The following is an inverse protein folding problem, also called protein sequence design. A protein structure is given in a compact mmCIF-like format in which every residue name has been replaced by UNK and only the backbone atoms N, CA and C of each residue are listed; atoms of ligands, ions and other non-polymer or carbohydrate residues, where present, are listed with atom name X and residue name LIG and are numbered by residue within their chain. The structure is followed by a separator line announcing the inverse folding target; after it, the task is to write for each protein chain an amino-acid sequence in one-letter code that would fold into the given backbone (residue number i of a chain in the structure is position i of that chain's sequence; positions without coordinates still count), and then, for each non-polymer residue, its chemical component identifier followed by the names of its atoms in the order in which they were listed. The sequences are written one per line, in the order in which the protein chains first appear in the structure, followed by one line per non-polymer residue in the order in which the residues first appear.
data_IF_330644916251
#
_entry.id   IF_330644916251
#
_cell.length_a   1.000
_cell.length_b   1.000
_cell.length_c   1.000
_cell.angle_alpha   90.00
_cell.angle_beta   90.00
_cell.angle_gamma   90.00
#
_symmetry.space_group_name_H-M   'P 1'
#
loop_
_entity.id
_entity.type
_entity.pdbx_description
1 polymer ?
#
# COMPACT_ATOMS: atom_id res chain seq x y z
N UNK A 1 -12.33 9.62 -9.36
CA UNK A 1 -11.40 10.36 -8.63
C UNK A 1 -10.25 10.62 -9.33
N UNK A 2 -9.79 11.48 -9.69
CA UNK A 2 -7.97 12.40 -9.72
C UNK A 2 -7.65 13.55 -9.38
N UNK A 3 -6.39 13.08 -8.73
CA UNK A 3 -5.84 14.46 -8.26
C UNK A 3 -4.15 14.46 -9.36
N UNK A 4 -4.17 15.58 -9.85
CA UNK A 4 -3.01 15.65 -10.33
C UNK A 4 -2.04 16.77 -8.98
N UNK A 5 -0.97 15.63 -8.84
CA UNK A 5 -0.69 16.52 -7.78
C UNK A 5 1.17 17.22 -7.67
N UNK A 6 1.14 18.06 -8.51
CA UNK A 6 2.64 18.18 -9.22
C UNK A 6 3.89 18.68 -8.14
N UNK A 7 4.60 18.76 -8.11
CA UNK A 7 5.93 19.08 -7.10
C UNK A 7 5.39 20.67 -7.07
N UNK A 8 5.81 21.20 -5.77
CA UNK A 8 5.15 22.31 -5.85
C UNK A 8 6.47 23.75 -6.01
N UNK A 9 7.53 23.12 -5.95
CA UNK A 9 8.79 23.90 -6.59
C UNK A 9 9.02 23.68 -8.36
N UNK A 10 7.41 23.05 -8.85
CA UNK A 10 7.74 23.00 -10.53
C UNK A 10 6.60 23.89 -10.73
N UNK A 11 5.41 24.45 -9.87
CA UNK A 11 4.21 25.00 -10.91
C UNK A 11 4.47 26.31 -10.16
N UNK A 12 4.82 27.15 -11.49
CA UNK A 12 4.04 28.78 -11.37
C UNK A 12 3.03 29.16 -11.17
N UNK A 13 3.13 30.56 -10.65
CA UNK A 13 1.96 31.36 -10.39
C UNK A 13 0.86 30.82 -11.30
N UNK A 14 1.35 31.21 -12.38
CA UNK A 14 0.05 31.35 -13.57
C UNK A 14 -0.35 29.67 -14.18
N UNK A 15 0.47 28.74 -13.98
CA UNK A 15 0.13 27.55 -14.00
C UNK A 15 -0.46 27.09 -13.21
N UNK A 16 -0.93 27.62 -11.38
CA UNK A 16 -1.49 26.79 -10.65
C UNK A 16 -2.58 27.71 -10.59
N UNK A 17 -2.70 29.28 -11.59
CA UNK A 17 -4.49 29.59 -11.06
C UNK A 17 -4.87 28.66 -13.03
N UNK A 18 -4.16 27.98 -13.62
CA UNK A 18 -4.85 27.38 -14.75
C UNK A 18 -5.26 25.95 -14.29
N UNK A 19 -4.83 25.39 -13.52
CA UNK A 19 -4.86 24.03 -12.62
C UNK A 19 -6.16 24.23 -12.26
N UNK A 20 -6.46 25.21 -11.29
CA UNK A 20 -7.37 25.53 -10.32
C UNK A 20 -8.63 25.65 -11.24
N UNK A 21 -8.52 26.57 -12.53
CA UNK A 21 -9.67 26.62 -13.69
C UNK A 21 -9.69 24.85 -14.54
N UNK A 22 -8.99 24.38 -14.58
CA UNK A 22 -9.07 22.63 -15.10
C UNK A 22 -10.03 22.17 -13.94
N UNK A 23 -9.46 22.12 -13.18
CA UNK A 23 -10.27 21.64 -11.85
C UNK A 23 -11.43 21.86 -11.65
N UNK A 24 -11.66 23.15 -11.85
CA UNK A 24 -13.25 23.53 -11.65
C UNK A 24 -14.25 23.00 -13.15
N UNK A 25 -13.73 22.89 -14.42
CA UNK A 25 -13.94 22.90 -15.51
C UNK A 25 -14.58 21.27 -15.40
N UNK A 26 -13.66 20.34 -15.41
CA UNK A 26 -13.83 19.03 -15.34
C UNK A 26 -14.43 18.36 -14.29
N UNK A 27 -14.42 18.81 -12.91
CA UNK A 27 -15.30 18.31 -11.89
C UNK A 27 -16.84 18.32 -11.84
N UNK A 28 -17.56 16.86 -12.46
CA UNK A 28 -18.66 16.70 -12.43
C UNK A 28 -18.96 16.13 -11.52
N UNK A 29 -19.68 16.10 -10.45
CA UNK A 29 -20.07 15.47 -9.70
C UNK A 29 -20.95 14.21 -9.88
N UNK A 30 -20.98 13.38 -9.47
CA UNK A 30 -21.44 11.55 -9.76
C UNK A 30 -20.83 11.41 -10.94
N UNK A 31 -20.07 11.78 -11.88
CA UNK A 31 -19.62 11.08 -12.92
C UNK A 31 -17.65 11.20 -12.94
N UNK A 32 -17.34 12.34 -13.00
CA UNK A 32 -15.87 12.33 -12.67
C UNK A 32 -15.58 13.95 -11.54
N UNK A 33 -14.73 13.18 -10.18
CA UNK A 33 -14.50 14.42 -9.08
C UNK A 33 -12.67 14.58 -9.17
N UNK A 34 -12.59 15.71 -9.74
CA UNK A 34 -11.21 16.19 -9.55
C UNK A 34 -11.03 16.38 -8.15
N UNK A 35 -9.45 16.58 -7.58
CA UNK A 35 -8.85 17.07 -6.03
C UNK A 35 -8.20 17.74 -6.34
N UNK A 36 -8.55 19.31 -5.95
CA UNK A 36 -7.50 20.41 -6.17
C UNK A 36 -6.36 20.45 -5.52
N UNK A 37 -4.52 20.46 -5.66
CA UNK A 37 -3.41 19.91 -4.95
C UNK A 37 -2.91 20.35 -5.15
N UNK A 38 -1.60 20.15 -5.03
CA UNK A 38 -0.50 20.39 -4.87
C UNK A 38 1.09 18.89 -4.19
N UNK A 39 1.68 18.68 -4.54
CA UNK A 39 2.60 17.47 -3.97
C UNK A 39 3.54 18.51 -3.44
N UNK A 40 3.27 18.81 -1.47
CA UNK A 40 5.07 19.36 -0.93
C UNK A 40 6.06 18.45 -1.23
N UNK A 41 6.85 18.87 -1.71
CA UNK A 41 8.37 17.88 -1.49
C UNK A 41 8.75 18.44 -0.84
N UNK A 42 9.01 18.85 0.26
CA UNK A 42 10.22 19.30 1.67
C UNK A 42 11.31 17.42 1.41
N UNK A 43 12.71 17.80 1.81
CA UNK A 43 13.73 17.36 1.78
C UNK A 43 13.32 16.02 3.23
N UNK A 44 13.66 14.84 3.06
CA UNK A 44 13.08 13.98 4.30
C UNK A 44 13.66 14.68 5.51
N UNK A 45 14.68 15.11 5.64
CA UNK A 45 14.90 15.91 7.03
C UNK A 45 14.62 17.38 7.87
N UNK A 46 13.33 17.64 6.60
CA UNK A 46 11.95 18.63 6.75
C UNK A 46 10.74 18.19 6.81
N UNK A 47 10.72 16.80 6.82
CA UNK A 47 9.30 16.15 7.02
C UNK A 47 9.19 15.69 5.40
N UNK A 48 9.42 15.57 4.26
CA UNK A 48 9.43 14.75 3.04
C UNK A 48 8.37 15.13 2.18
N UNK A 49 7.81 14.02 1.30
CA UNK A 49 7.02 14.20 0.36
C UNK A 49 5.16 14.03 0.79
N UNK A 50 4.64 14.69 0.41
CA UNK A 50 3.06 14.95 1.76
C UNK A 50 2.35 15.67 -0.16
N UNK A 51 1.41 14.74 -0.25
CA UNK A 51 -0.01 15.32 -1.05
C UNK A 51 -0.62 16.28 -0.34
N UNK A 52 -1.18 17.71 -1.30
CA UNK A 52 -1.79 18.26 -0.13
C UNK A 52 -3.41 18.34 -0.99
N UNK A 53 -4.39 17.82 -0.63
CA UNK A 53 -5.43 17.90 -1.21
C UNK A 53 -6.43 19.33 -0.58
N UNK A 54 -7.10 20.11 -1.17
CA UNK A 54 -8.05 21.31 -1.05
C UNK A 54 -9.33 20.89 -1.34
N UNK A 55 -10.10 21.31 -0.14
CA UNK A 55 -11.79 20.66 -0.86
C UNK A 55 -12.58 21.69 -2.03
N UNK A 56 -12.00 23.21 -2.06
CA UNK A 56 -12.50 23.70 -3.12
C UNK A 56 -10.90 24.18 -4.21
N UNK A 57 -11.42 24.98 -5.41
CA UNK A 57 -10.51 25.49 -5.98
C UNK A 57 -9.82 26.92 -5.18
N UNK A 58 -9.02 27.76 -5.62
CA UNK A 58 -8.37 29.06 -5.46
C UNK A 58 -8.03 29.20 -4.61
N UNK A 59 -7.18 28.31 -3.33
CA UNK A 59 -6.55 28.05 -1.95
C UNK A 59 -4.96 28.50 -2.50
N UNK A 60 -4.25 28.95 -1.59
CA UNK A 60 -2.68 29.21 -1.64
C UNK A 60 -2.36 28.16 -1.81
N UNK A 61 -1.18 28.22 -2.61
CA UNK A 61 -0.18 26.83 -2.92
C UNK A 61 1.51 27.35 -1.79
N UNK A 62 1.26 26.66 -0.97
CA UNK A 62 2.80 26.56 0.07
C UNK A 62 3.69 26.15 -0.62
N UNK A 63 5.06 26.45 -0.52
CA UNK A 63 5.86 26.07 -1.20
C UNK A 63 7.39 25.36 -0.12
N UNK A 64 7.63 24.08 -0.55
CA UNK A 64 8.71 23.89 0.14
C UNK A 64 10.34 24.33 -0.77
N UNK A 65 10.09 24.71 -1.56
CA UNK A 65 10.92 25.17 -2.35
C UNK A 65 10.71 26.17 -3.56
N UNK A 66 11.59 27.07 -3.81
CA UNK A 66 11.78 27.95 -5.27
C UNK A 66 12.69 27.91 -6.47
N UNK A 67 13.12 26.53 -6.11
CA UNK A 67 14.22 26.21 -7.32
C UNK A 67 14.12 26.31 -8.64
N UNK A 68 12.54 25.64 -9.04
CA UNK A 68 12.55 26.00 -10.13
C UNK A 68 11.63 26.61 -10.26
N UNK A 69 11.11 27.34 -9.75
CA UNK A 69 9.92 28.55 -9.71
C UNK A 69 10.67 30.50 -9.86
N UNK A 70 10.96 31.51 -10.70
CA UNK A 70 11.39 32.33 -10.50
C UNK A 70 10.46 33.42 -9.99
N UNK A 71 9.11 33.27 -10.19
CA UNK A 71 7.49 34.29 -9.73
C UNK A 71 7.07 33.63 -8.97
N UNK A 72 7.37 34.01 -7.49
CA UNK A 72 7.04 33.87 -5.79
C UNK A 72 8.10 33.48 -4.95
N UNK A 73 9.47 34.35 -5.34
CA UNK A 73 10.07 34.94 -4.42
C UNK A 73 9.35 36.08 -3.07
N UNK A 74 9.71 36.22 -2.01
CA UNK A 74 9.14 36.75 -1.52
C UNK A 74 7.27 36.75 -1.24
N UNK A 75 6.58 36.42 -1.73
CA UNK A 75 4.89 35.96 -1.93
C UNK A 75 4.73 35.22 -0.45
N UNK A 76 5.31 34.90 0.50
CA UNK A 76 4.76 34.40 1.98
C UNK A 76 4.48 32.97 1.70
N UNK A 77 4.81 32.18 -0.01
CA UNK A 77 4.60 30.57 0.38
C UNK A 77 5.20 30.27 0.76
N UNK A 78 6.10 30.65 0.94
CA UNK A 78 7.62 29.82 1.52
C UNK A 78 6.95 29.20 3.01
N UNK A 79 7.67 27.65 2.86
CA UNK A 79 7.19 26.74 3.51
C UNK A 79 8.56 25.78 3.42
N UNK A 80 9.27 25.79 4.28
CA UNK A 80 10.53 24.81 4.04
C UNK A 80 10.22 23.89 5.16
N UNK A 81 9.35 23.64 6.11
CA UNK A 81 9.70 22.54 7.22
C UNK A 81 8.15 22.27 7.04
N UNK A 82 7.78 20.89 7.17
CA UNK A 82 6.84 20.45 7.15
C UNK A 82 5.60 20.88 8.57
N UNK A 83 6.04 21.38 10.01
CA UNK A 83 5.09 21.68 10.84
C UNK A 83 4.47 23.50 10.08
N UNK A 84 5.38 23.44 9.69
CA UNK A 84 4.88 25.39 8.77
C UNK A 84 3.86 25.46 8.05
N UNK A 85 4.12 23.69 7.51
CA UNK A 85 2.70 23.40 6.47
C UNK A 85 1.72 23.24 7.30
N UNK A 86 1.61 22.49 8.11
CA UNK A 86 0.60 22.25 8.56
C UNK A 86 -0.49 23.29 9.64
N UNK A 87 0.67 24.68 9.86
CA UNK A 87 0.38 25.61 10.85
C UNK A 87 -0.59 26.33 9.19
N UNK A 88 0.30 26.48 8.05
CA UNK A 88 -0.23 26.97 6.98
C UNK A 88 -1.73 26.52 6.79
N UNK A 89 -2.03 25.19 6.34
CA UNK A 89 -3.15 24.44 6.23
C UNK A 89 -4.02 24.29 7.13
N UNK A 90 -3.66 25.23 8.74
CA UNK A 90 -4.63 24.67 9.81
C UNK A 90 -6.18 25.60 9.14
N UNK A 91 -7.38 25.01 9.53
CA UNK A 91 -8.30 25.90 9.29
C UNK A 91 -9.02 25.79 7.71
N UNK A 92 -7.97 25.44 6.98
CA UNK A 92 -8.62 25.37 5.24
C UNK A 92 -9.07 24.34 5.11
N UNK A 93 -9.60 23.35 6.24
CA UNK A 93 -10.04 22.32 5.74
C UNK A 93 -9.16 20.89 4.51
N UNK A 94 -8.07 21.35 4.38
CA UNK A 94 -7.34 20.64 3.53
C UNK A 94 -7.09 19.21 4.11
N UNK A 95 -6.62 18.33 3.37
CA UNK A 95 -5.95 17.18 4.31
C UNK A 95 -5.09 17.02 3.18
N UNK A 96 -3.82 16.09 4.23
CA UNK A 96 -2.57 15.48 3.29
C UNK A 96 -2.85 14.37 3.18
N UNK A 97 -1.41 13.98 2.88
CA UNK A 97 -1.60 12.09 2.65
C UNK A 97 0.29 12.27 2.42
N UNK A 98 1.14 11.82 4.12
CA UNK A 98 2.58 11.72 3.93
C UNK A 98 2.75 10.14 2.96
N UNK A 99 3.71 10.48 1.80
CA UNK A 99 3.89 9.25 1.14
C UNK A 99 5.70 9.14 0.13
N UNK A 100 5.89 8.46 -0.28
CA UNK A 100 7.18 7.90 -0.44
C UNK A 100 7.55 8.02 -1.83
N UNK A 101 7.96 9.44 -1.99
CA UNK A 101 8.32 9.53 -3.85
C UNK A 101 9.79 9.28 -3.70
N UNK A 102 10.32 10.92 -4.56
CA UNK A 102 11.51 11.27 -4.32
C UNK A 102 12.45 11.25 -3.43
N UNK A 103 11.96 11.33 -2.48
CA UNK A 103 12.00 11.62 -1.13
C UNK A 103 11.03 11.04 -0.10
N UNK A 104 10.80 10.05 0.98
CA UNK A 104 10.15 9.63 2.10
C UNK A 104 9.66 10.94 3.02
N UNK A 105 8.41 10.83 3.11
CA UNK A 105 8.01 11.34 4.75
C UNK A 105 8.29 10.84 5.38
N UNK A 106 9.65 11.36 6.23
CA UNK A 106 9.60 11.17 7.54
C UNK A 106 8.67 11.82 8.92
N UNK A 107 7.60 10.57 9.60
CA UNK A 107 6.64 10.94 10.26
C UNK A 107 7.26 11.46 11.62
N UNK A 108 8.26 11.19 12.01
CA UNK A 108 8.69 11.47 13.19
C UNK A 108 9.32 13.02 12.98
N UNK A 109 9.51 13.73 12.09
CA UNK A 109 9.74 14.88 12.08
C UNK A 109 8.48 16.20 11.98
N UNK A 110 7.79 15.44 11.37
CA UNK A 110 6.01 15.92 11.89
C UNK A 110 5.07 15.36 11.19
N UNK A 111 4.24 15.01 11.85
CA UNK A 111 2.62 14.82 11.41
C UNK A 111 1.68 15.44 12.17
N UNK A 112 0.45 15.87 11.80
CA UNK A 112 -0.62 16.54 12.38
C UNK A 112 -1.95 15.81 11.63
N UNK A 113 -2.57 14.88 12.88
CA UNK A 113 -3.71 14.12 12.94
C UNK A 113 -5.14 15.03 12.19
N UNK A 114 -4.92 15.96 12.63
CA UNK A 114 -6.17 16.95 11.75
C UNK A 114 -5.82 16.99 10.25
N UNK A 115 -4.67 17.48 9.61
CA UNK A 115 -5.05 17.48 8.33
C UNK A 115 -4.35 15.90 7.55
N UNK A 116 -3.18 15.23 8.41
CA UNK A 116 -2.80 14.47 7.37
C UNK A 116 -3.25 12.95 8.47
N UNK A 117 -4.55 12.51 8.02
CA UNK A 117 -5.18 11.11 7.97
C UNK A 117 -5.02 10.23 7.79
N UNK A 118 -4.08 10.23 6.64
CA UNK A 118 -3.34 8.76 5.74
C UNK A 118 -2.44 8.77 5.23
N UNK A 119 -1.78 7.66 5.12
CA UNK A 119 -0.35 7.15 4.43
C UNK A 119 -0.28 6.95 3.49
N UNK A 120 0.95 6.80 2.02
CA UNK A 120 0.64 5.55 0.99
C UNK A 120 1.50 4.79 1.29
N UNK A 121 1.25 3.71 1.41
CA UNK A 121 1.71 2.45 1.35
C UNK A 121 2.00 1.93 -0.20
N UNK A 122 1.55 2.41 -0.84
CA UNK A 122 2.25 1.83 -2.49
C UNK A 122 1.67 3.18 -3.77
N UNK A 123 2.80 2.78 -4.32
CA UNK A 123 2.58 3.96 -6.05
C UNK A 123 3.76 2.96 -6.99
N UNK A 124 3.73 3.59 -8.02
CA UNK A 124 4.88 3.52 -8.69
C UNK A 124 6.57 3.69 -8.57
N UNK A 125 6.94 3.98 -7.41
CA UNK A 125 7.37 3.99 -6.92
C UNK A 125 8.20 2.56 -6.16
N UNK A 126 7.63 1.99 -5.76
CA UNK A 126 7.50 0.87 -5.03
C UNK A 126 6.35 0.34 -3.60
N UNK A 127 6.80 -0.69 -2.62
CA UNK A 127 5.31 -0.79 -1.89
C UNK A 127 6.29 -0.55 -0.29
N UNK A 128 5.27 0.23 0.15
CA UNK A 128 6.16 0.95 1.49
C UNK A 128 5.23 0.59 3.19
N UNK A 129 4.97 -0.75 2.75
CA UNK A 129 4.34 -0.97 4.58
C UNK A 129 4.75 -0.43 5.88
N UNK A 130 6.19 -0.64 5.79
CA UNK A 130 6.56 0.22 6.44
C UNK A 130 6.43 1.51 6.92
N UNK A 131 5.74 2.35 6.23
CA UNK A 131 5.22 4.25 6.43
C UNK A 131 4.16 3.87 7.45
N UNK A 132 2.99 2.58 7.15
CA UNK A 132 2.05 2.27 8.32
C UNK A 132 2.54 2.53 9.86
N UNK A 133 3.87 1.15 9.53
CA UNK A 133 4.17 0.39 10.41
C UNK A 133 4.75 1.74 11.16
N UNK A 134 5.76 2.70 11.06
CA UNK A 134 6.21 3.69 11.49
C UNK A 134 5.64 4.70 12.05
N UNK A 135 3.56 5.26 11.35
CA UNK A 135 2.66 5.83 12.54
C UNK A 135 2.33 5.30 13.23
N UNK A 136 1.74 3.77 13.26
CA UNK A 136 1.26 3.53 14.24
C UNK A 136 2.44 3.05 15.68
N UNK A 137 3.77 2.97 15.47
CA UNK A 137 5.13 2.93 16.49
C UNK A 137 4.69 4.51 17.16
N UNK A 138 4.59 5.86 16.22
CA UNK A 138 4.24 6.67 16.56
C UNK A 138 3.22 7.31 17.56
N UNK A 139 2.15 6.23 17.54
CA UNK A 139 0.55 6.57 17.80
C UNK A 139 -0.14 7.17 17.18
N UNK A 140 -0.12 7.03 15.81
CA UNK A 140 -0.74 7.88 14.64
C UNK A 140 -1.70 7.24 14.33
N UNK A 141 -3.12 7.71 13.88
CA UNK A 141 -4.37 6.94 13.50
C UNK A 141 -4.57 7.46 12.29
N UNK A 142 -3.49 6.74 11.25
CA UNK A 142 -3.77 6.68 10.08
C UNK A 142 -4.36 5.73 8.98
N UNK A 143 -5.01 6.09 7.69
CA UNK A 143 -5.28 5.49 7.00
C UNK A 143 -4.54 4.81 5.99
N UNK A 144 -4.65 3.78 5.37
CA UNK A 144 -4.06 3.14 4.14
C UNK A 144 -4.34 3.69 2.62
N UNK A 145 -3.59 4.73 1.96
CA UNK A 145 -3.81 5.16 0.69
C UNK A 145 -2.82 4.27 -0.50
N UNK A 146 -3.04 4.46 -1.75
CA UNK A 146 -2.62 3.87 -2.72
C UNK A 146 -2.66 4.37 -4.19
N UNK A 147 -1.60 4.95 -4.35
CA UNK A 147 -1.85 6.74 -5.61
C UNK A 147 -0.67 5.36 -6.85
N UNK A 148 -1.04 6.69 -7.53
CA UNK A 148 -0.06 6.01 -8.84
C UNK A 148 0.98 6.45 -8.93
N UNK A 149 1.30 7.57 -8.48
CA UNK A 149 1.99 8.80 -8.49
C UNK A 149 2.84 8.70 -10.16
N UNK A 150 2.30 9.03 -10.85
CA UNK A 150 2.57 8.60 -12.45
C UNK A 150 2.91 10.07 -13.04
N UNK A 151 3.75 9.93 -13.66
CA UNK A 151 4.58 10.99 -14.44
C UNK A 151 4.18 11.03 -16.08
N UNK A 152 3.25 10.36 -16.42
CA UNK A 152 2.78 9.93 -17.94
C UNK A 152 1.58 10.19 -18.03
N UNK A 153 0.96 10.79 -17.55
CA UNK A 153 -0.82 11.21 -17.64
C UNK A 153 -1.74 9.83 -17.79
N UNK A 154 -1.78 9.04 -16.79
CA UNK A 154 -2.36 7.67 -16.95
C UNK A 154 -3.08 7.64 -15.93
N UNK A 155 -4.02 8.10 -15.65
CA UNK A 155 -4.83 7.84 -14.29
C UNK A 155 -5.30 6.84 -14.05
N UNK A 156 -4.88 5.99 -13.15
CA UNK A 156 -5.31 4.49 -12.54
C UNK A 156 -4.72 3.58 -13.42
N UNK A 157 -3.81 3.60 -14.43
CA UNK A 157 -3.35 2.60 -15.85
C UNK A 157 -2.30 2.66 -15.65
N UNK A 158 -1.16 3.14 -14.53
CA UNK A 158 0.16 3.00 -14.46
C UNK A 158 1.41 1.54 -14.93
N UNK A 159 1.64 1.27 -15.28
CA UNK A 159 2.63 0.57 -16.00
C UNK A 159 3.91 1.05 -15.81
N UNK A 160 4.75 0.34 -15.04
CA UNK A 160 6.41 1.08 -14.90
C UNK A 160 7.03 1.01 -16.77
N UNK A 161 6.08 0.43 -17.60
CA UNK A 161 6.96 0.71 -18.80
C UNK A 161 8.56 0.27 -18.69
N UNK A 162 9.11 1.02 -19.45
CA UNK A 162 10.54 0.96 -19.68
C UNK A 162 11.17 2.09 -18.89
N UNK A 163 10.67 2.59 -18.06
CA UNK A 163 10.83 3.35 -16.81
C UNK A 163 11.95 2.62 -15.40
N UNK A 164 12.12 3.32 -15.10
CA UNK A 164 13.15 2.30 -13.71
C UNK A 164 12.52 2.44 -12.94
N UNK A 165 11.18 2.83 -12.48
CA UNK A 165 10.20 2.57 -11.53
C UNK A 165 9.66 0.53 -11.36
N UNK A 166 9.86 0.35 -10.63
CA UNK A 166 9.97 -1.37 -10.37
C UNK A 166 8.34 -1.82 -9.52
N UNK A 167 7.87 -0.63 -9.46
CA UNK A 167 6.32 -1.12 -9.29
C UNK A 167 5.09 -1.01 -10.17
N UNK A 168 3.44 -1.06 -10.83
CA UNK A 168 2.83 -0.66 -11.04
C UNK A 168 2.09 0.73 -10.39
N UNK A 169 1.47 1.26 -10.50
CA UNK A 169 0.87 2.18 -10.25
C UNK A 169 -0.38 1.59 -9.37
N UNK A 170 -0.62 2.14 -7.81
CA UNK A 170 -1.90 1.78 -6.68
C UNK A 170 -3.21 2.35 -6.67
N UNK A 171 -4.29 2.01 -6.68
CA UNK A 171 -5.60 2.30 -6.49
C UNK A 171 -6.22 2.98 -5.11
N UNK A 172 -6.69 4.09 -4.75
CA UNK A 172 -7.50 3.37 -3.84
C UNK A 172 -9.14 3.99 -3.66
N UNK A 173 -9.76 2.74 -3.14
CA UNK A 173 -10.97 2.76 -2.84
C UNK A 173 -11.77 3.54 -2.00
N UNK A 174 -12.60 4.63 -1.79
CA UNK A 174 -13.45 5.38 -0.88
C UNK A 174 -14.65 4.70 -0.85
N UNK A 175 -14.81 4.18 0.11
CA UNK A 175 -16.31 4.11 0.74
C UNK A 175 -17.03 4.94 1.05
N UNK A 176 -17.76 5.46 0.20
CA UNK A 176 -18.83 7.00 0.37
C UNK A 176 -19.87 6.95 -0.25
N UNK A 177 -21.15 7.38 0.05
CA UNK A 177 -22.37 7.15 -0.25
C UNK A 177 -22.88 7.67 -1.75
N UNK A 178 -21.73 9.29 -2.25
CA UNK A 178 -21.85 9.53 -3.38
C UNK A 178 -20.94 9.71 -4.35
N UNK A 179 -20.59 9.92 -5.45
CA UNK A 179 -19.30 10.81 -5.97
C UNK A 179 -19.22 12.17 -5.94
N UNK A 180 -18.92 12.79 -4.62
CA UNK A 180 -19.16 13.93 -4.38
C UNK A 180 -17.33 14.56 -3.81
N UNK A 181 -16.71 16.24 -4.22
CA UNK A 181 -15.65 15.88 -3.09
C UNK A 181 -15.60 15.98 -1.69
N UNK A 182 -16.73 16.55 -1.26
CA UNK A 182 -17.28 16.18 0.26
C UNK A 182 -17.12 15.12 0.54
N UNK A 183 -17.84 14.35 -0.11
CA UNK A 183 -17.61 12.26 0.27
C UNK A 183 -16.56 12.08 0.50
N UNK A 184 -15.63 12.56 -0.70
CA UNK A 184 -14.14 12.07 -0.90
C UNK A 184 -13.45 12.52 0.47
N UNK A 185 -13.37 14.42 0.61
CA UNK A 185 -12.80 14.58 2.07
C UNK A 185 -13.55 13.70 3.18
N UNK A 186 -14.45 13.62 3.30
CA UNK A 186 -14.75 12.68 4.81
C UNK A 186 -14.60 11.37 4.60
N UNK A 187 -14.35 10.59 3.39
CA UNK A 187 -14.01 8.96 3.79
C UNK A 187 -12.31 9.06 3.74
N UNK A 188 -11.50 10.78 3.56
CA UNK A 188 -10.30 10.52 3.58
C UNK A 188 -9.99 10.60 5.05
N UNK A 189 -10.69 11.38 6.00
CA UNK A 189 -10.86 12.34 7.18
C UNK A 189 -11.17 11.10 8.66
N UNK A 190 -11.80 10.03 7.83
CA UNK A 190 -12.65 8.95 8.47
C UNK A 190 -11.94 7.69 8.34
N UNK A 191 -10.98 8.06 7.30
CA UNK A 191 -10.14 6.56 6.68
C UNK A 191 -10.80 5.38 6.25
N UNK A 192 -12.34 5.62 5.63
CA UNK A 192 -13.25 4.93 5.37
C UNK A 192 -12.64 4.52 4.50
N UNK A 193 -11.52 3.95 4.00
CA UNK A 193 -10.68 3.78 2.48
C UNK A 193 -10.20 2.47 2.67
N UNK A 194 -9.70 1.86 1.95
CA UNK A 194 -8.74 0.80 1.51
C UNK A 194 -7.78 0.97 -0.04
N UNK A 195 -6.29 0.69 0.59
CA UNK A 195 -5.39 0.94 -0.72
C UNK A 195 -5.25 -0.40 -1.54
N UNK A 196 -4.86 -0.17 -2.74
CA UNK A 196 -4.73 -1.67 -3.65
C UNK A 196 -3.44 -1.44 -4.52
N UNK A 197 -2.78 -2.55 -4.83
CA UNK A 197 -1.60 -2.19 -6.35
C UNK A 197 -2.32 -2.06 -7.64
N UNK A 198 -3.57 -1.40 -8.26
CA UNK A 198 -3.50 -1.12 -8.52
C UNK A 198 -4.62 -2.01 -9.49
N UNK A 199 -5.31 -3.10 -9.04
CA UNK A 199 -6.09 -3.93 -9.56
C UNK A 199 -7.75 -3.79 -9.07
N UNK A 200 -8.97 -4.22 -9.26
CA UNK A 200 -10.04 -3.71 -8.62
C UNK A 200 -10.28 -4.75 -8.07
N UNK A 201 -10.30 -4.93 -6.24
CA UNK A 201 -11.22 -6.10 -5.72
C UNK A 201 -12.09 -4.95 -4.72
N UNK A 202 -13.34 -5.76 -3.94
CA UNK A 202 -14.07 -5.29 -3.47
C UNK A 202 -13.62 -5.85 -2.14
N UNK A 203 -13.57 -4.81 -0.91
CA UNK A 203 -12.96 -5.65 0.34
C UNK A 203 -13.63 -4.73 1.39
N UNK A 204 -14.25 -5.42 2.03
CA UNK A 204 -14.86 -4.98 3.45
C UNK A 204 -14.75 -5.93 4.76
N UNK A 205 -14.49 -4.79 6.00
CA UNK A 205 -13.82 -5.10 7.07
C UNK A 205 -14.32 -4.02 7.97
N UNK A 206 -14.93 -5.11 8.90
CA UNK A 206 -15.75 -4.60 10.10
C UNK A 206 -15.63 -5.83 11.00
N UNK A 207 -15.97 -4.59 12.66
CA UNK A 207 -15.70 -5.16 13.24
C UNK A 207 -17.30 -5.42 14.71
N UNK A 208 -17.42 -6.38 14.97
CA UNK A 208 -18.78 -6.58 15.71
C UNK A 208 -18.31 -6.83 17.40
N UNK A 209 -18.64 -6.27 18.54
CA UNK A 209 -18.72 -6.03 20.01
C UNK A 209 -19.40 -7.06 20.58
N UNK A 210 -20.40 -7.56 19.98
CA UNK A 210 -21.47 -8.14 20.96
C UNK A 210 -22.40 -6.91 22.05
N UNK A 211 -22.05 -6.05 22.24
CA UNK A 211 -22.36 -5.21 23.11
C UNK A 211 -22.13 -3.16 22.79
N UNK A 212 -22.58 -2.47 23.15
CA UNK A 212 -22.35 -1.10 22.96
C UNK A 212 -20.99 -0.90 23.12
N UNK A 213 -20.21 0.03 22.01
CA UNK A 213 -19.10 0.39 22.12
C UNK A 213 -18.94 2.08 21.94
N UNK A 214 -17.92 2.97 22.19
CA UNK A 214 -17.61 4.41 21.83
C UNK A 214 -16.92 3.86 20.14
N UNK A 215 -17.50 4.90 19.50
CA UNK A 215 -17.22 4.43 17.85
C UNK A 215 -16.81 6.52 17.94
N UNK A 216 -15.63 7.12 18.00
CA UNK A 216 -15.30 8.59 17.84
C UNK A 216 -15.04 9.13 16.28
N UNK A 217 -15.65 10.14 16.09
CA UNK A 217 -16.10 10.83 15.15
C UNK A 217 -14.67 11.18 13.93
N UNK A 218 -13.93 11.19 15.29
CA UNK A 218 -12.21 11.88 15.12
C UNK A 218 -11.69 11.49 15.69
N UNK A 219 -9.63 11.67 15.90
CA UNK A 219 -9.37 11.08 16.78
C UNK A 219 -8.82 11.83 18.38
N UNK A 220 -9.43 10.99 19.04
CA UNK A 220 -9.87 11.88 20.43
C UNK A 220 -8.00 12.38 21.45
N UNK A 221 -7.50 11.88 20.50
CA UNK A 221 -5.92 12.71 20.68
C UNK A 221 -6.37 14.18 20.36
N UNK A 222 -6.26 14.75 19.53
CA UNK A 222 -6.52 15.71 18.92
C UNK A 222 -7.44 16.60 19.85
N UNK A 223 -8.09 16.12 20.58
CA UNK A 223 -9.32 17.04 21.19
C UNK A 223 -10.40 16.82 21.49
N UNK A 224 -11.52 17.17 21.88
CA UNK A 224 -12.93 16.90 22.38
C UNK A 224 -13.16 16.07 20.68
N UNK A 225 -13.66 15.09 21.28
CA UNK A 225 -14.16 14.10 20.29
C UNK A 225 -15.76 13.81 20.05
N UNK A 226 -16.60 14.30 19.18
CA UNK A 226 -18.09 13.41 19.34
C UNK A 226 -18.32 12.18 19.28
N UNK A 227 -18.45 11.32 20.51
CA UNK A 227 -18.71 9.75 20.44
C UNK A 227 -20.00 9.32 19.71
N UNK A 228 -20.18 8.21 18.95
CA UNK A 228 -21.62 7.56 18.54
C UNK A 228 -21.21 6.13 19.05
N UNK A 229 -22.36 6.02 20.17
CA UNK A 229 -22.47 4.28 20.85
C UNK A 229 -22.63 3.66 19.20
N UNK A 230 -22.66 2.48 19.28
CA UNK A 230 -22.36 1.30 18.19
C UNK A 230 -22.38 0.21 19.13
N UNK A 231 -22.83 -1.26 18.18
CA UNK A 231 -21.81 -2.67 18.33
C UNK A 231 -21.37 -3.06 17.33
N UNK A 232 -21.43 -2.16 15.94
CA UNK A 232 -19.94 -2.89 15.01
C UNK A 232 -19.68 -1.36 14.47
N UNK A 233 -18.55 -1.12 13.64
CA UNK A 233 -18.00 -0.45 13.26
C UNK A 233 -16.79 -0.92 12.12
N UNK A 234 -16.47 0.03 11.22
CA UNK A 234 -15.72 -0.16 10.19
C UNK A 234 -14.30 -0.07 9.65
N UNK A 235 -13.84 -0.84 8.87
CA UNK A 235 -11.90 -0.08 8.63
C UNK A 235 -12.02 1.54 8.83
N UNK A 236 -10.78 1.63 9.69
CA UNK A 236 -10.95 3.62 9.42
C UNK A 236 -11.58 4.16 11.20
N UNK A 237 -12.47 3.22 11.60
CA UNK A 237 -12.85 3.68 12.76
C UNK A 237 -12.26 3.77 13.98
N UNK A 238 -12.32 4.56 14.82
CA UNK A 238 -11.68 5.00 16.44
C UNK A 238 -12.82 4.36 17.84
N UNK A 239 -12.06 3.52 17.96
CA UNK A 239 -13.27 2.77 19.07
C UNK A 239 -12.85 3.05 20.85
N UNK A 240 -13.29 3.23 21.69
CA UNK A 240 -13.22 3.70 22.83
C UNK A 240 -13.79 2.25 23.71
N UNK A 241 -13.10 2.40 25.14
CA UNK A 241 -13.85 0.96 25.65
C UNK A 241 -14.18 -0.36 25.15
N UNK A 242 -13.13 -0.72 23.81
CA UNK A 242 -12.79 -1.61 23.11
C UNK A 242 -13.51 -2.81 23.98
N UNK A 243 -13.82 -3.58 23.58
CA UNK A 243 -14.34 -5.25 24.33
C UNK A 243 -13.43 -6.42 23.61
N UNK A 244 -13.34 -7.63 23.72
CA UNK A 244 -13.65 -8.63 22.87
C UNK A 244 -14.92 -8.32 21.75
N UNK A 245 -14.13 -9.05 20.47
CA UNK A 245 -15.01 -9.14 19.50
C UNK A 245 -14.46 -9.98 18.58
N UNK A 246 -15.17 -9.82 17.14
CA UNK A 246 -15.04 -10.81 15.91
C UNK A 246 -14.78 -9.32 14.98
N UNK A 247 -13.58 -9.27 14.10
CA UNK A 247 -12.93 -8.91 13.00
C UNK A 247 -14.00 -9.57 11.59
N UNK A 248 -14.93 -9.41 11.04
CA UNK A 248 -15.73 -10.00 9.81
C UNK A 248 -14.70 -9.05 8.82
N UNK A 249 -14.57 -10.20 7.71
CA UNK A 249 -13.34 -10.04 6.35
C UNK A 249 -14.30 -10.22 5.29
N UNK A 250 -14.71 -9.78 4.33
CA UNK A 250 -15.23 -9.99 3.29
C UNK A 250 -14.91 -9.41 1.96
N UNK A 251 -13.89 -10.43 1.37
CA UNK A 251 -13.05 -10.15 -0.46
C UNK A 251 -13.79 -10.81 -1.62
N UNK A 252 -14.26 -9.95 -2.41
CA UNK A 252 -14.27 -10.23 -3.82
C UNK A 252 -13.24 -9.76 -4.73
N UNK A 253 -12.52 -11.10 -4.95
CA UNK A 253 -11.03 -10.45 -5.69
C UNK A 253 -11.18 -10.27 -7.25
N UNK A 254 -10.29 -9.84 -8.14
CA UNK A 254 -10.39 -9.54 -9.34
C UNK A 254 -9.05 -10.99 -9.80
N UNK A 255 -8.95 -11.48 -9.34
CA UNK A 255 -7.88 -12.90 -9.61
C UNK A 255 -8.51 -13.71 -8.17
N UNK A 256 -7.73 -15.10 -8.41
CA UNK A 256 -7.45 -16.02 -7.06
C UNK A 256 -6.97 -15.83 -5.96
N UNK A 257 -7.69 -15.84 -5.05
CA UNK A 257 -6.92 -15.46 -3.61
C UNK A 257 -5.75 -16.05 -3.06
N UNK A 258 -4.95 -15.77 -3.17
CA UNK A 258 -3.67 -16.76 -2.49
C UNK A 258 -3.82 -16.59 -0.69
N UNK A 259 -3.82 -15.62 -0.37
CA UNK A 259 -3.95 -15.61 1.36
C UNK A 259 -4.68 -14.18 1.44
N UNK A 260 -5.25 -14.19 2.51
CA UNK A 260 -5.25 -12.84 3.34
C UNK A 260 -4.77 -13.07 4.84
N UNK A 261 -4.25 -11.76 5.15
CA UNK A 261 -3.63 -12.14 6.88
C UNK A 261 -4.05 -10.48 7.79
N UNK A 262 -4.57 -11.36 9.00
CA UNK A 262 -5.34 -10.45 9.36
C UNK A 262 -3.82 -9.59 10.64
N UNK A 263 -3.63 -8.74 10.49
CA UNK A 263 -3.20 -7.79 11.61
C UNK A 263 -3.10 -7.37 12.41
N UNK A 264 -2.36 -7.07 13.43
CA UNK A 264 -2.61 -6.05 14.71
C UNK A 264 -1.27 -5.21 15.38
N UNK A 265 -1.17 -3.93 14.50
CA UNK A 265 -0.12 -3.24 14.23
C UNK A 265 0.77 -4.10 13.09
N UNK A 266 1.89 -4.07 13.52
CA UNK A 266 2.88 -4.40 12.44
C UNK A 266 3.01 -6.09 13.02
N UNK A 267 2.44 -6.65 13.44
CA UNK A 267 2.54 -8.39 13.43
C UNK A 267 1.14 -9.01 13.21
N UNK A 268 1.51 -10.46 12.12
CA UNK A 268 0.65 -10.98 11.60
C UNK A 268 0.10 -11.87 12.58
N UNK A 269 -1.12 -11.95 12.94
CA UNK A 269 -1.87 -12.34 13.76
C UNK A 269 -2.52 -14.12 13.61
N UNK A 270 -3.02 -14.00 12.17
CA UNK A 270 -3.56 -15.23 11.51
C UNK A 270 -3.27 -14.83 9.65
N UNK A 271 -3.08 -16.63 9.16
CA UNK A 271 -3.42 -15.96 7.64
C UNK A 271 -4.37 -17.18 7.11
N UNK A 272 -5.21 -16.75 6.66
CA UNK A 272 -6.28 -17.46 5.48
C UNK A 272 -6.52 -18.06 4.02
N UNK A 273 -7.14 -18.66 3.96
CA UNK A 273 -6.52 -19.68 2.64
C UNK A 273 -7.71 -19.75 2.00
N UNK A 274 -7.83 -20.14 1.11
CA UNK A 274 -9.48 -20.76 -0.26
C UNK A 274 -8.62 -22.57 0.06
N UNK A 275 -7.50 -22.60 0.72
CA UNK A 275 -7.47 -24.16 0.44
C UNK A 275 -6.56 -24.33 1.76
N UNK A 276 -6.31 -25.98 1.96
CA UNK A 276 -5.43 -26.39 3.20
C UNK A 276 -4.07 -27.23 2.60
N UNK A 277 -3.93 -27.98 3.89
CA UNK A 277 -2.73 -28.87 3.52
C UNK A 277 -3.13 -30.15 2.46
N UNK A 278 -4.06 -30.65 2.67
CA UNK A 278 -4.61 -31.69 1.41
C UNK A 278 -4.68 -31.15 -0.26
N UNK A 279 -4.91 -29.55 0.15
CA UNK A 279 -5.33 -29.53 -1.73
C UNK A 279 -4.01 -29.22 -2.26
N UNK A 280 -2.59 -29.24 -1.81
CA UNK A 280 -1.87 -28.51 -2.18
C UNK A 280 -1.37 -29.78 -2.96
N UNK A 281 -0.31 -29.27 -4.41
CA UNK A 281 -0.17 -29.95 -5.79
C UNK A 281 1.49 -29.81 -6.10
N UNK A 282 2.01 -29.69 -7.16
CA UNK A 282 3.33 -29.95 -7.43
C UNK A 282 3.52 -28.59 -8.14
N UNK A 283 2.77 -27.99 -7.99
CA UNK A 283 2.94 -26.29 -8.15
C UNK A 283 4.14 -25.91 -6.60
N UNK A 284 5.16 -25.40 -6.83
CA UNK A 284 5.77 -23.97 -5.70
C UNK A 284 5.92 -22.55 -6.63
N UNK A 285 5.17 -21.78 -5.46
CA UNK A 285 5.88 -20.51 -5.50
C UNK A 285 7.40 -20.18 -5.18
N UNK A 286 7.94 -19.13 -5.84
CA UNK A 286 9.06 -18.71 -5.59
C UNK A 286 9.46 -17.44 -5.58
N UNK A 287 9.32 -16.70 -4.56
CA UNK A 287 9.12 -15.16 -4.92
C UNK A 287 10.34 -14.07 -3.96
N UNK A 288 11.13 -13.36 -4.74
CA UNK A 288 11.73 -12.32 -3.96
C UNK A 288 11.53 -10.64 -4.24
N UNK A 289 11.40 -10.08 -2.60
CA UNK A 289 11.13 -9.19 -2.18
C UNK A 289 11.86 -8.21 -1.36
N UNK A 290 10.85 -6.90 -1.31
CA UNK A 290 11.83 -5.95 -0.36
C UNK A 290 12.58 -5.17 -0.97
N UNK A 291 13.14 -4.36 -0.31
CA UNK A 291 14.40 -3.24 -0.59
C UNK A 291 15.58 -2.78 -0.12
N UNK A 292 16.23 -2.13 -0.52
CA UNK A 292 17.41 -2.32 0.10
C UNK A 292 17.84 -1.24 1.08
N UNK A 293 17.16 0.10 1.19
CA UNK A 293 16.63 0.86 1.91
C UNK A 293 15.53 1.66 1.62
N UNK A 294 15.37 3.01 2.64
CA UNK A 294 14.28 3.93 2.58
C UNK A 294 14.76 4.88 1.86
N UNK A 295 14.00 4.94 0.58
CA UNK A 295 14.33 6.26 -0.14
C UNK A 295 14.96 6.25 -1.25
N UNK A 296 15.59 7.08 -2.54
CA UNK A 296 15.70 6.96 -3.10
C UNK A 296 16.54 5.51 -3.96
N UNK A 297 17.45 5.37 -3.29
CA UNK A 297 18.45 3.28 -3.94
C UNK A 297 17.92 2.44 -3.37
N UNK A 298 16.44 2.75 -2.72
CA UNK A 298 15.32 1.47 -2.22
C UNK A 298 15.61 -0.01 -3.39
N UNK A 299 16.16 0.23 -4.61
CA UNK A 299 15.75 -0.67 -5.70
C UNK A 299 17.06 -1.75 -5.36
N UNK A 300 16.59 -3.21 -5.62
CA UNK A 300 17.49 -4.43 -5.31
C UNK A 300 17.15 -4.90 -6.59
N UNK A 301 18.38 -5.30 -7.24
CA UNK A 301 18.35 -6.08 -8.31
C UNK A 301 18.70 -7.56 -8.13
N UNK A 302 17.88 -8.43 -8.65
CA UNK A 302 17.72 -9.77 -8.44
C UNK A 302 17.91 -10.64 -9.59
N UNK A 303 18.82 -10.26 -10.79
CA UNK A 303 18.64 -10.54 -11.93
C UNK A 303 19.51 -11.92 -11.16
N UNK A 304 19.75 -12.91 -11.90
CA UNK A 304 19.81 -14.29 -11.29
C UNK A 304 19.38 -15.57 -11.85
N UNK A 305 19.69 -16.67 -11.57
CA UNK A 305 19.05 -18.08 -11.85
C UNK A 305 18.34 -18.99 -11.36
N UNK A 306 17.82 -20.07 -11.04
CA UNK A 306 17.45 -20.88 -10.42
C UNK A 306 17.47 -22.46 -11.30
N UNK A 307 18.18 -23.54 -10.55
CA UNK A 307 17.99 -24.65 -11.20
C UNK A 307 17.32 -25.91 -10.00
N UNK A 308 16.70 -26.82 -10.96
CA UNK A 308 15.77 -28.12 -9.72
C UNK A 308 16.25 -29.32 -10.04
N UNK A 309 17.58 -29.32 -9.04
CA UNK A 309 18.11 -31.15 -9.48
C UNK A 309 17.60 -32.10 -8.43
N UNK A 310 17.37 -33.12 -9.66
CA UNK A 310 16.52 -34.31 -9.23
C UNK A 310 14.44 -34.16 -9.79
N UNK A 311 14.66 -33.17 -10.42
CA UNK A 311 12.89 -32.74 -10.85
C UNK A 311 13.02 -32.29 -12.40
N UNK A 312 11.87 -32.52 -12.83
CA UNK A 312 11.64 -31.44 -14.17
C UNK A 312 10.87 -30.55 -14.24
N UNK A 313 11.00 -28.89 -14.34
CA UNK A 313 9.92 -28.22 -14.43
C UNK A 313 8.73 -28.28 -15.66
N UNK A 314 7.54 -28.73 -15.11
CA UNK A 314 6.99 -28.72 -16.48
C UNK A 314 5.92 -27.46 -17.02
N UNK A 315 6.08 -26.46 -16.15
CA UNK A 315 5.91 -25.12 -16.36
C UNK A 315 6.19 -23.54 -15.82
N UNK A 316 6.79 -23.10 -16.06
CA UNK A 316 6.96 -21.78 -15.31
C UNK A 316 5.95 -20.42 -15.45
N UNK A 317 5.71 -19.88 -14.69
CA UNK A 317 4.64 -18.59 -14.82
C UNK A 317 4.98 -17.54 -14.04
N UNK A 318 5.92 -16.43 -14.85
CA UNK A 318 6.33 -14.99 -13.71
C UNK A 318 5.38 -14.39 -13.17
N UNK A 319 5.80 -13.92 -12.41
CA UNK A 319 4.52 -13.24 -10.98
C UNK A 319 5.46 -12.05 -10.84
N UNK A 320 5.13 -10.41 -11.74
CA UNK A 320 4.98 -9.15 -11.02
C UNK A 320 6.26 -8.79 -12.26
N UNK A 321 6.61 -9.55 -13.45
CA UNK A 321 7.55 -8.93 -14.65
C UNK A 321 6.78 -7.84 -14.86
N UNK A 322 6.92 -6.67 -14.94
CA UNK A 322 5.91 -5.50 -15.36
C UNK A 322 6.91 -4.95 -16.40
N UNK A 323 8.38 -4.82 -16.77
CA UNK A 323 9.15 -4.67 -17.24
C UNK A 323 9.33 -5.52 -18.83
N UNK A 324 9.19 -4.72 -19.72
CA UNK A 324 8.62 -5.68 -21.02
C UNK A 324 10.56 -6.42 -21.34
N UNK A 325 11.47 -5.94 -20.99
CA UNK A 325 12.69 -6.60 -21.07
C UNK A 325 13.19 -7.05 -19.99
N UNK A 326 12.25 -7.28 -18.74
CA UNK A 326 12.64 -8.33 -18.29
C UNK A 326 12.01 -9.40 -17.89
N UNK A 327 12.56 -10.48 -18.08
CA UNK A 327 11.77 -11.53 -18.66
C UNK A 327 12.01 -12.83 -17.63
N UNK A 328 11.58 -14.18 -17.25
CA UNK A 328 12.16 -14.92 -17.18
C UNK A 328 12.23 -16.18 -18.44
N UNK A 329 13.63 -16.72 -18.82
CA UNK A 329 13.84 -17.62 -19.79
C UNK A 329 14.35 -18.98 -19.32
N UNK A 330 13.86 -20.14 -19.87
CA UNK A 330 13.88 -20.85 -19.80
C UNK A 330 15.42 -21.49 -20.36
N UNK A 331 16.29 -22.10 -19.05
CA UNK A 331 17.69 -22.22 -19.84
C UNK A 331 18.08 -24.24 -19.71
N UNK A 332 16.96 -24.45 -19.68
CA UNK A 332 16.65 -26.24 -19.61
C UNK A 332 15.67 -26.86 -19.47
N UNK A 333 15.76 -28.51 -18.98
CA UNK A 333 14.56 -28.93 -18.65
C UNK A 333 14.52 -28.76 -16.98
N UNK A 334 15.08 -28.39 -16.17
CA UNK A 334 15.20 -27.99 -14.66
C UNK A 334 15.62 -26.71 -14.36
N UNK A 335 15.89 -25.52 -15.46
CA UNK A 335 16.76 -24.46 -15.73
C UNK A 335 15.93 -23.22 -15.68
N UNK A 336 15.80 -22.36 -14.93
CA UNK A 336 15.72 -20.67 -15.56
C UNK A 336 16.86 -20.07 -15.47
N UNK A 337 16.50 -19.20 -15.83
CA UNK A 337 17.46 -17.19 -15.52
C UNK A 337 16.37 -16.46 -15.80
N UNK A 338 16.83 -15.06 -15.21
CA UNK A 338 15.74 -14.20 -15.52
C UNK A 338 16.48 -12.48 -14.72
N UNK A 339 16.35 -11.76 -15.38
CA UNK A 339 15.85 -10.40 -14.90
C UNK A 339 15.35 -9.44 -14.21
N UNK A 340 15.46 -9.02 -12.86
CA UNK A 340 14.27 -9.04 -11.92
C UNK A 340 14.84 -7.58 -11.24
N UNK A 341 13.52 -6.47 -10.65
CA UNK A 341 13.58 -5.68 -9.73
C UNK A 341 12.70 -5.66 -8.79
N UNK A 342 13.30 -5.48 -7.50
CA UNK A 342 12.30 -5.06 -6.62
C UNK A 342 12.33 -3.63 -5.68
N UNK A 343 11.44 -2.43 -5.58
CA UNK A 343 11.37 -1.44 -4.91
C UNK A 343 10.56 -1.24 -3.52
N UNK A 344 10.22 -2.41 -2.97
CA UNK A 344 9.63 -2.59 -1.47
C UNK A 344 8.50 -3.87 -2.29
N UNK A 345 8.08 -3.83 -3.21
CA UNK A 345 7.65 -4.95 -3.70
C UNK A 345 7.84 -6.43 -3.72
N UNK A 346 7.01 -7.26 -4.61
CA UNK A 346 7.91 -8.49 -4.88
C UNK A 346 7.87 -9.10 -6.63
N UNK A 347 8.42 -9.93 -6.88
CA UNK A 347 8.19 -10.25 -8.20
C UNK A 347 8.60 -12.13 -8.13
N UNK A 348 8.42 -12.73 -8.98
CA UNK A 348 9.11 -14.26 -8.57
C UNK A 348 7.95 -15.31 -9.82
N UNK A 349 8.19 -16.77 -9.71
CA UNK A 349 7.91 -17.51 -10.32
C UNK A 349 7.28 -18.20 -9.96
N UNK A 350 5.88 -19.15 -10.35
CA UNK A 350 5.64 -20.22 -10.03
C UNK A 350 5.86 -21.66 -10.60
N UNK A 351 6.36 -22.67 -10.56
CA UNK A 351 6.96 -23.52 -11.17
C UNK A 351 6.19 -24.99 -10.77
N UNK A 352 5.52 -25.46 -11.51
CA UNK A 352 5.07 -27.09 -11.71
C UNK A 352 5.74 -27.81 -11.70
N UNK A 353 5.73 -28.50 -10.97
CA UNK A 353 7.48 -29.92 -11.03
C UNK A 353 6.58 -31.20 -11.51
N UNK A 354 7.55 -31.81 -12.02
CA UNK A 354 6.73 -33.17 -12.82
C UNK A 354 6.29 -34.00 -11.12
N UNK A 355 7.23 -34.15 -10.06
CA UNK A 355 7.32 -34.42 -9.20
C UNK A 355 6.74 -33.73 -7.66
N UNK A 356 5.64 -33.76 -6.88
CA UNK A 356 5.38 -32.79 -5.70
C UNK A 356 6.78 -32.67 -4.95
N UNK A 357 7.30 -33.99 -4.43
CA UNK A 357 8.05 -34.25 -3.20
C UNK A 357 9.09 -34.85 -3.68
N UNK A 358 9.72 -34.23 -4.41
CA UNK A 358 11.23 -34.59 -5.16
C UNK A 358 12.13 -33.62 -5.38
N UNK A 359 13.37 -33.95 -5.27
CA UNK A 359 13.68 -32.70 -6.03
C UNK A 359 14.72 -31.36 -5.03
N UNK A 360 15.48 -30.52 -5.43
CA UNK A 360 16.05 -29.65 -4.58
C UNK A 360 16.03 -28.40 -5.78
N UNK A 361 15.45 -27.48 -5.24
CA UNK A 361 15.52 -25.80 -5.81
C UNK A 361 16.93 -25.14 -5.66
N UNK A 362 17.54 -25.01 -5.79
CA UNK A 362 18.78 -24.28 -5.87
C UNK A 362 18.46 -22.50 -6.59
N UNK A 363 18.15 -21.46 -6.12
CA UNK A 363 18.16 -20.17 -6.52
C UNK A 363 19.98 -19.50 -5.95
N UNK A 364 19.87 -18.66 -7.00
CA UNK A 364 21.25 -17.39 -7.05
C UNK A 364 20.76 -16.22 -7.66
N UNK A 365 21.10 -14.88 -7.16
CA UNK A 365 20.90 -14.00 -7.33
C UNK A 365 21.88 -13.06 -7.05
N UNK A 366 22.59 -11.53 -7.33
CA UNK A 366 23.04 -10.78 -6.75
C UNK A 366 22.48 -10.67 -5.48
N UNK A 367 21.70 -10.75 -4.61
CA UNK A 367 21.12 -10.20 -3.39
C UNK A 367 21.43 -11.16 -2.15
N UNK A 368 21.46 -12.70 -2.75
CA UNK A 368 21.58 -13.63 -2.37
C UNK A 368 21.62 -14.87 -2.57
N UNK A 369 21.73 -16.32 -1.92
CA UNK A 369 21.46 -17.60 -2.73
C UNK A 369 20.61 -18.29 -1.25
N UNK A 370 19.63 -19.06 -1.86
CA UNK A 370 18.67 -20.24 -1.09
C UNK A 370 18.81 -21.43 -1.57
N UNK A 371 18.00 -22.43 -1.04
CA UNK A 371 17.94 -23.91 -1.22
C UNK A 371 16.95 -24.07 -0.68
N UNK A 372 16.11 -24.97 -1.36
CA UNK A 372 14.83 -25.38 -0.67
C UNK A 372 14.71 -26.84 -1.37
N UNK A 373 14.32 -28.27 -0.45
CA UNK A 373 14.40 -29.35 -0.50
C UNK A 373 13.05 -29.76 -0.95
N UNK A 374 12.17 -29.73 -2.04
CA UNK A 374 11.08 -29.84 -2.64
C UNK A 374 9.97 -30.71 -1.60
N UNK A 375 10.71 -31.52 -1.21
CA UNK A 375 9.56 -32.33 -0.01
C UNK A 375 9.35 -31.69 1.17
N UNK A 376 10.08 -30.88 1.67
CA UNK A 376 10.01 -29.87 2.91
C UNK A 376 8.85 -28.50 3.02
N UNK A 377 9.47 -27.80 1.42
CA UNK A 377 8.39 -26.84 0.91
C UNK A 377 6.63 -27.00 1.32
N UNK A 378 6.08 -26.48 2.35
CA UNK A 378 4.86 -26.77 2.60
C UNK A 378 3.54 -25.08 2.19
N UNK A 379 2.95 -25.58 3.19
CA UNK A 379 1.92 -24.24 2.72
C UNK A 379 2.59 -22.75 3.49
N UNK A 380 3.33 -23.29 4.54
CA UNK A 380 4.01 -22.04 4.96
C UNK A 380 5.01 -21.62 4.36
N UNK A 381 5.64 -20.50 4.62
CA UNK A 381 6.91 -19.88 3.52
C UNK A 381 7.92 -20.10 4.19
N UNK A 382 8.46 -21.08 3.61
CA UNK A 382 10.49 -21.28 3.79
C UNK A 382 11.14 -19.97 3.26
N UNK A 383 11.83 -19.61 4.74
CA UNK A 383 12.15 -17.99 3.76
C UNK A 383 13.73 -18.07 4.33
N UNK A 384 14.20 -17.04 3.05
CA UNK A 384 16.10 -16.51 3.06
C UNK A 384 15.94 -15.25 3.31
N UNK A 385 16.39 -15.12 4.39
CA UNK A 385 17.05 -13.24 4.20
C UNK A 385 18.00 -13.23 3.92
N UNK A 386 17.85 -11.52 3.36
CA UNK A 386 19.20 -10.90 2.31
C UNK A 386 19.09 -9.73 2.94
N UNK A 387 18.91 -8.93 4.09
CA UNK A 387 18.92 -7.89 5.18
C UNK A 387 18.08 -6.83 4.45
N UNK A 388 18.71 -5.85 4.34
CA UNK A 388 17.89 -4.63 3.95
C UNK A 388 16.48 -4.30 4.34
N UNK A 389 15.14 -4.09 3.68
CA UNK A 389 13.96 -3.67 4.10
C UNK A 389 12.83 -5.13 3.72
N UNK A 390 12.76 -5.90 4.71
CA UNK A 390 12.35 -7.06 4.03
C UNK A 390 12.55 -7.92 2.87
N UNK A 391 14.10 -7.66 2.73
CA UNK A 391 14.53 -7.99 1.44
C UNK A 391 14.94 -9.71 1.73
N UNK A 392 14.07 -10.58 0.80
CA UNK A 392 14.46 -11.78 1.31
C UNK A 392 13.56 -13.33 -0.02
N UNK A 393 13.60 -14.25 -0.40
CA UNK A 393 13.29 -15.08 -0.95
C UNK A 393 12.47 -16.10 -0.11
N UNK A 394 11.55 -16.26 -0.03
CA UNK A 394 10.26 -17.33 -0.25
C UNK A 394 9.80 -18.29 -0.99
N UNK A 395 9.68 -19.63 -0.51
CA UNK A 395 9.27 -20.88 -1.21
C UNK A 395 8.17 -21.00 -0.45
N UNK A 396 6.95 -21.43 -0.84
CA UNK A 396 5.62 -22.25 -0.72
C UNK A 396 5.37 -22.61 -1.95
N UNK A 397 4.15 -23.94 -1.60
CA UNK A 397 3.38 -24.38 -2.23
C UNK A 397 2.18 -24.06 -2.29
N UNK A 398 1.55 -24.21 -3.55
CA UNK A 398 0.23 -24.09 -3.77
C UNK A 398 -0.41 -25.39 -4.33
N UNK A 399 -1.84 -25.14 -4.35
CA UNK A 399 -2.79 -26.03 -5.02
C UNK A 399 -2.33 -26.28 -6.77
N UNK A 400 -2.68 -26.85 -7.69
CA UNK A 400 -2.11 -26.63 -8.92
C UNK A 400 -2.75 -25.41 -10.12
N UNK A 401 -3.81 -25.24 -9.53
CA UNK A 401 -4.76 -24.18 -9.47
C UNK A 401 -5.49 -23.53 -8.58
N UNK A 402 -5.35 -22.20 -8.79
CA UNK A 402 -6.20 -21.88 -7.59
C UNK A 402 -7.58 -21.47 -8.35
N UNK A 403 -8.89 -21.19 -7.92
CA UNK A 403 -10.29 -20.49 -8.61
C UNK A 403 -11.22 -20.02 -7.84
N UNK A 404 -10.62 -19.56 -6.26
CA UNK A 404 -11.49 -19.20 -5.45
C UNK A 404 -11.29 -17.61 -5.65
N UNK A 405 -11.53 -16.65 -5.93
CA UNK A 405 -11.11 -14.86 -5.85
C UNK A 405 -12.80 -14.39 -4.53
N UNK A 406 -13.21 -15.13 -3.57
CA UNK A 406 -14.47 -14.91 -2.92
C UNK A 406 -13.78 -15.22 -1.29
N UNK A 407 -13.43 -14.87 -0.42
CA UNK A 407 -13.54 -15.26 0.90
C UNK A 407 -14.19 -14.07 2.02
N UNK A 408 -14.77 -15.02 2.84
CA UNK A 408 -15.55 -14.42 4.27
C UNK A 408 -14.63 -15.44 5.35
N UNK A 409 -14.54 -14.38 6.34
CA UNK A 409 -13.14 -14.56 7.61
C UNK A 409 -14.30 -14.17 8.66
N UNK A 410 -13.88 -14.45 9.57
CA UNK A 410 -14.28 -14.36 11.18
C UNK A 410 -13.27 -14.77 12.05
N UNK A 411 -12.66 -13.28 12.41
CA UNK A 411 -11.46 -13.83 12.96
C UNK A 411 -11.66 -13.23 14.51
N UNK A 412 -12.04 -13.89 15.77
CA UNK A 412 -12.04 -13.68 17.31
C UNK A 412 -10.71 -12.48 17.77
N UNK A 413 -11.15 -11.50 18.35
CA UNK A 413 -9.83 -11.19 18.96
C UNK A 413 -10.29 -10.75 20.21
N UNK A 414 -9.48 -10.43 21.26
CA UNK A 414 -9.42 -10.09 23.16
C UNK A 414 -8.85 -8.18 23.11
N UNK A 415 -10.09 -7.95 23.98
CA UNK A 415 -9.93 -6.69 24.47
C UNK A 415 -7.58 -6.46 25.08
N UNK A 416 -7.42 -5.66 24.68
CA UNK A 416 -5.84 -5.17 25.49
C UNK A 416 -6.16 -4.18 26.07
N UNK A 417 -5.30 -3.67 26.77
CA UNK A 417 -4.80 -2.36 28.05
C UNK A 417 -3.92 -1.68 27.17
N UNK A 418 -3.12 -2.02 25.65
CA UNK A 418 -2.33 -1.44 24.74
C UNK A 418 -3.51 -1.20 23.64
N UNK A 419 -3.63 0.42 22.37
CA UNK A 419 -4.26 0.58 21.67
C UNK A 419 -3.81 -0.74 20.89
N UNK A 420 -4.68 -0.87 19.51
CA UNK A 420 -4.73 -1.91 18.68
C UNK A 420 -5.06 -1.65 17.23
N UNK A 421 -4.33 -2.15 16.25
CA UNK A 421 -4.88 -1.41 15.13
C UNK A 421 -4.72 -2.69 14.10
N UNK A 422 -6.27 -2.96 14.07
CA UNK A 422 -6.90 -4.48 13.63
C UNK A 422 -6.59 -4.08 11.94
N UNK A 423 -5.51 -4.78 10.96
CA UNK A 423 -5.97 -4.21 9.82
C UNK A 423 -5.71 -5.56 8.53
N UNK A 424 -6.27 -5.60 7.55
CA UNK A 424 -5.98 -6.89 6.60
C UNK A 424 -5.28 -6.65 5.71
N UNK A 425 -4.15 -7.98 5.02
CA UNK A 425 -3.75 -7.41 3.61
C UNK A 425 -3.88 -8.62 2.69
N UNK A 426 -4.84 -8.90 1.46
CA UNK A 426 -5.03 -9.49 0.61
C UNK A 426 -3.84 -9.68 -0.43
N UNK A 427 -3.32 -11.28 -0.84
CA UNK A 427 -2.84 -11.48 -1.55
C UNK A 427 -3.23 -12.18 -2.92
N UNK A 428 -3.68 -11.90 -4.12
CA UNK A 428 -3.68 -12.82 -5.40
C UNK A 428 -2.73 -13.47 -5.48
N UNK A 429 -3.32 -13.88 -6.34
CA UNK A 429 -2.65 -15.48 -7.39
C UNK A 429 -1.81 -14.79 -8.10
N UNK A 430 -2.28 -13.30 -9.24
CA UNK A 430 -1.57 -12.65 -10.24
C UNK A 430 -0.61 -11.77 -9.12
N UNK A 431 -0.48 -12.04 -7.71
CA UNK A 431 1.03 -10.92 -7.31
C UNK A 431 0.12 -9.00 -6.74
N UNK A 432 -1.10 -9.25 -7.70
CA UNK A 432 -1.83 -7.94 -6.57
C UNK A 432 -2.20 -8.02 -4.83
N UNK A 433 -2.22 -6.62 -4.53
CA UNK A 433 -2.28 -6.70 -2.93
C UNK A 433 -3.00 -5.90 -2.69
N UNK A 434 -4.03 -5.80 -1.81
CA UNK A 434 -4.72 -4.95 -1.02
C UNK A 434 -4.53 -5.03 0.48
N UNK A 435 -5.06 -3.23 1.02
CA UNK A 435 -4.98 -3.42 2.50
C UNK A 435 -5.87 -2.65 2.86
N UNK A 436 -6.59 -3.21 4.11
CA UNK A 436 -7.45 -2.19 4.24
C UNK A 436 -7.38 -0.97 5.62
N UNK A 437 -7.88 0.09 5.99
CA UNK A 437 -7.22 1.05 6.83
C UNK A 437 -7.15 0.28 8.09
N UNK A 438 -6.41 0.64 8.94
CA UNK A 438 -7.03 -0.50 10.35
C UNK A 438 -8.42 0.18 11.37
N UNK A 439 -8.88 -0.56 11.75
CA UNK A 439 -9.76 -0.33 13.15
C UNK A 439 -9.03 0.01 14.39
N UNK A 440 -9.15 0.74 14.91
CA UNK A 440 -8.33 1.03 16.04
C UNK A 440 -8.89 0.95 17.42
N UNK A 441 -8.84 0.24 18.30
CA UNK A 441 -9.30 -0.22 19.40
C UNK A 441 -8.38 0.37 20.94
N UNK A 442 -8.64 1.59 20.95
CA UNK A 442 -8.31 1.87 22.42
C UNK A 442 -8.46 1.30 23.68
N UNK A 443 -7.65 1.26 24.27
CA UNK A 443 -7.84 0.22 25.77
C UNK A 443 -9.08 1.00 26.25
#
# INVERSE_FOLDING_TARGET
IVGHQDNDFQVTAAFWAELNGLYREFNAPSRFVTMPGYEWSGNTGVGGDRNVYFPEEGRAIHRSSHVLVEDGRGDGSACMHVKQLFEKLEGTGALTVAHVGGRYADLAVGHDGRTETSVEVHSSWGTFEWILHDALALGHRVGVVCGSDDHKGRPGATAPGDSLFGAIGGLTCLSMPELTREAVFEALRRRHHYGTTGNRLHLDVTADFGREVDRYEIDPALGPARIQPTSQVRMGDIVGRAGDGVLSVNVLASAPIERVTVFDGPTAMATYRCFDRSALGTRIRIIWEGAEYRGRGRMVTWDGSLTVAGNEILKAEPINFLNPDKTITRTGADALSWKSVTTGNFAGVDLWLARGDAGRIDFTSKACTATFDVAAVGIDDAAVEAGGLGKRVRAFRLPDALTKAELAIRHPFKASDRERALYVRVTQEDGHQAWSSPIYLLP
#
